data_IF_733673921476
#
_entry.id   IF_733673921476
#
_cell.length_a   1.000
_cell.length_b   1.000
_cell.length_c   1.000
_cell.angle_alpha   90.00
_cell.angle_beta   90.00
_cell.angle_gamma   90.00
#
_symmetry.space_group_name_H-M   'P 1'
#
loop_
_entity.id
_entity.type
_entity.pdbx_description
1 polymer ?
#
# COMPACT_ATOMS: atom_id res chain seq x y z
N UNK A 1 -12.62 17.81 -22.75
CA UNK A 1 -11.31 17.21 -22.63
C UNK A 1 -10.64 16.42 -23.76
N UNK A 2 -9.52 16.74 -24.14
CA UNK A 2 -9.02 16.42 -25.50
C UNK A 2 -8.24 15.00 -25.54
N UNK A 3 -8.42 14.21 -26.67
CA UNK A 3 -8.01 12.82 -26.92
C UNK A 3 -6.82 12.80 -26.44
N UNK A 4 -5.49 14.05 -26.30
CA UNK A 4 -4.42 13.75 -25.81
C UNK A 4 -4.16 13.26 -24.00
N UNK A 5 -5.18 14.76 -23.35
CA UNK A 5 -5.12 14.61 -22.45
C UNK A 5 -5.96 13.21 -21.45
N UNK A 6 -6.57 12.75 -22.24
CA UNK A 6 -7.29 11.06 -21.22
C UNK A 6 -5.54 9.88 -22.12
N UNK A 7 -4.99 10.54 -23.15
CA UNK A 7 -4.46 9.40 -23.36
C UNK A 7 -3.35 9.13 -22.12
N UNK A 8 -2.37 10.65 -22.26
CA UNK A 8 -1.85 11.19 -21.10
C UNK A 8 -2.06 10.28 -19.70
N UNK A 9 -3.08 10.67 -19.21
CA UNK A 9 -4.03 10.48 -17.99
C UNK A 9 -4.24 8.86 -17.70
N UNK A 10 -3.95 8.21 -19.07
CA UNK A 10 -3.67 6.89 -18.47
C UNK A 10 -2.83 6.07 -18.65
N UNK A 11 -1.41 6.77 -19.35
CA UNK A 11 -0.49 6.07 -19.19
C UNK A 11 0.55 6.86 -17.62
N UNK A 12 0.15 7.84 -17.36
CA UNK A 12 0.17 7.92 -15.79
C UNK A 12 0.08 7.39 -14.89
N UNK A 13 -1.56 6.78 -15.26
CA UNK A 13 -2.15 5.81 -14.05
C UNK A 13 -1.42 4.49 -14.38
N UNK A 14 -1.40 3.87 -15.70
CA UNK A 14 -0.50 2.46 -15.97
C UNK A 14 0.88 2.35 -15.52
N UNK A 15 1.61 3.91 -15.71
CA UNK A 15 3.04 3.74 -14.82
C UNK A 15 2.91 3.40 -13.44
N UNK A 16 1.93 4.58 -12.61
CA UNK A 16 1.71 4.12 -11.14
C UNK A 16 1.09 3.27 -10.64
N UNK A 17 0.28 2.25 -11.45
CA UNK A 17 0.01 1.09 -11.28
C UNK A 17 0.83 -0.06 -11.22
N UNK A 18 1.99 0.08 -12.34
CA UNK A 18 3.01 -0.53 -12.09
C UNK A 18 4.27 -0.51 -11.21
N UNK A 19 4.16 0.46 -10.45
CA UNK A 19 5.32 1.09 -9.37
C UNK A 19 4.29 0.55 -8.43
N UNK A 20 3.17 -0.17 -7.70
CA UNK A 20 2.59 -0.28 -6.57
C UNK A 20 2.59 -1.72 -6.69
N UNK A 21 2.30 -2.25 -8.23
CA UNK A 21 2.71 -3.59 -8.13
C UNK A 21 4.28 -4.24 -7.54
N UNK A 22 5.15 -3.37 -8.44
CA UNK A 22 6.76 -3.61 -7.68
C UNK A 22 6.56 -3.62 -5.97
N UNK A 23 6.36 -2.73 -5.34
CA UNK A 23 6.13 -2.81 -4.15
C UNK A 23 5.39 -3.97 -3.60
N UNK A 24 4.55 -3.88 -4.42
CA UNK A 24 3.67 -5.91 -3.50
C UNK A 24 4.41 -6.70 -3.85
N UNK A 25 5.05 -7.03 -5.06
CA UNK A 25 6.38 -8.00 -5.98
C UNK A 25 7.42 -8.35 -4.15
N UNK A 26 7.82 -6.79 -4.32
CA UNK A 26 8.83 -6.85 -3.48
C UNK A 26 8.38 -7.62 -1.75
N UNK A 27 7.28 -6.69 -1.26
CA UNK A 27 6.70 -7.07 -0.04
C UNK A 27 6.87 -8.82 -0.18
N UNK A 28 5.96 -9.14 -1.02
CA UNK A 28 6.28 -10.75 -1.02
C UNK A 28 7.02 -11.71 -0.81
N UNK A 29 8.49 -10.98 -1.51
CA UNK A 29 9.57 -11.90 -1.61
C UNK A 29 10.09 -11.67 0.07
N UNK A 30 10.21 -10.36 0.58
CA UNK A 30 10.23 -10.29 2.03
C UNK A 30 9.25 -11.33 3.13
N UNK A 31 8.45 -11.90 2.98
CA UNK A 31 7.52 -12.28 3.82
C UNK A 31 7.45 -13.98 3.41
N UNK A 32 7.70 -14.55 2.31
CA UNK A 32 7.51 -15.68 1.80
C UNK A 32 8.64 -16.57 2.07
N UNK A 33 8.52 -17.54 2.94
CA UNK A 33 9.33 -18.41 3.34
C UNK A 33 9.73 -18.10 5.09
N UNK A 34 9.60 -17.11 5.61
CA UNK A 34 8.94 -16.50 6.89
C UNK A 34 8.03 -18.01 7.60
N UNK A 35 8.48 -17.70 9.36
CA UNK A 35 7.55 -18.21 9.91
C UNK A 35 6.81 -17.80 10.20
N UNK A 36 5.85 -17.85 11.02
CA UNK A 36 5.06 -16.92 12.09
C UNK A 36 5.45 -16.33 13.06
N UNK A 37 6.39 -16.74 13.45
CA UNK A 37 7.16 -16.04 14.64
C UNK A 37 7.94 -14.74 14.26
N UNK A 38 9.00 -14.94 13.02
CA UNK A 38 9.10 -14.23 12.41
C UNK A 38 8.51 -13.14 12.22
N UNK A 39 7.37 -13.61 11.05
CA UNK A 39 6.38 -12.48 11.14
C UNK A 39 5.70 -11.36 11.53
N UNK A 40 5.41 -12.07 13.60
CA UNK A 40 4.99 -11.50 14.20
C UNK A 40 5.68 -10.55 15.20
N UNK A 41 7.08 -10.78 15.58
CA UNK A 41 8.25 -10.34 16.16
C UNK A 41 8.31 -8.95 15.83
N UNK A 42 8.42 -8.26 17.06
CA UNK A 42 8.96 -6.67 17.01
C UNK A 42 10.13 -6.65 17.98
N UNK A 43 10.90 -5.53 16.86
CA UNK A 43 12.28 -5.23 17.64
C UNK A 43 12.48 -4.84 18.40
N UNK A 44 11.13 -3.77 19.11
CA UNK A 44 11.27 -3.40 20.25
C UNK A 44 9.37 -3.29 20.89
N UNK A 45 9.36 -2.88 22.04
CA UNK A 45 7.73 -2.82 22.01
C UNK A 45 7.35 -2.06 21.44
N UNK A 46 7.71 -0.76 21.24
CA UNK A 46 6.93 0.79 20.28
C UNK A 46 7.16 -0.13 18.67
N UNK A 47 7.90 -0.44 18.21
CA UNK A 47 7.83 -1.39 16.51
C UNK A 47 6.90 -1.97 16.10
N UNK A 48 6.43 -1.73 15.05
CA UNK A 48 6.05 -2.58 14.28
C UNK A 48 6.69 -3.98 14.28
N UNK A 49 6.29 -5.01 13.70
CA UNK A 49 5.97 -6.42 13.44
C UNK A 49 5.81 -6.86 11.82
N UNK A 50 6.47 -7.08 11.35
CA UNK A 50 6.61 -7.41 9.55
C UNK A 50 5.03 -7.09 9.21
N UNK A 51 3.98 -8.07 9.73
CA UNK A 51 2.85 -8.58 9.40
C UNK A 51 2.11 -7.06 9.59
N UNK A 52 2.35 -6.65 10.85
CA UNK A 52 1.40 -5.13 11.07
C UNK A 52 1.78 -4.32 9.99
N UNK A 53 2.95 -3.91 9.63
CA UNK A 53 3.94 -3.27 8.50
C UNK A 53 2.62 -3.53 7.32
N UNK A 54 2.94 -4.89 7.18
CA UNK A 54 2.14 -5.09 5.94
C UNK A 54 0.59 -4.95 5.61
N UNK A 55 -0.25 -4.84 6.63
CA UNK A 55 -1.94 -4.52 7.40
C UNK A 55 -1.79 -2.85 7.00
N UNK A 56 -0.89 -2.41 7.62
CA UNK A 56 -1.10 -0.91 7.53
C UNK A 56 -0.87 -0.17 6.20
N UNK A 57 0.39 -1.07 5.29
CA UNK A 57 0.77 -0.75 3.75
C UNK A 57 -0.73 -1.03 2.76
N UNK A 58 -1.32 -1.83 2.95
CA UNK A 58 -1.86 -2.32 2.23
C UNK A 58 -3.65 -1.56 2.78
N UNK A 59 -3.81 -1.12 3.76
CA UNK A 59 -5.07 -0.48 4.16
C UNK A 59 -4.81 1.11 4.06
N UNK A 60 -3.35 1.55 3.80
CA UNK A 60 -3.14 2.67 3.71
C UNK A 60 -3.47 3.13 2.06
N UNK A 61 -3.19 1.87 1.32
CA UNK A 61 -3.21 1.70 0.08
C UNK A 61 -4.72 2.07 -0.75
N UNK A 62 -5.84 0.78 0.18
CA UNK A 62 -7.08 0.64 -0.11
C UNK A 62 -7.76 2.54 0.39
N UNK A 63 -7.72 2.59 1.00
CA UNK A 63 -7.79 4.17 2.05
C UNK A 63 -7.50 5.09 0.68
N UNK A 64 -6.43 5.36 0.22
CA UNK A 64 -5.62 6.16 -0.47
C UNK A 64 -6.47 6.22 -1.86
N UNK A 65 -6.29 4.59 -2.89
CA UNK A 65 -6.97 4.65 -3.92
C UNK A 65 -8.47 5.42 -4.09
N UNK A 66 -9.18 4.99 -3.02
CA UNK A 66 -10.87 5.05 -2.79
C UNK A 66 -10.67 6.19 -2.51
N UNK A 67 -10.18 7.63 -1.78
CA UNK A 67 -10.31 8.44 -2.09
C UNK A 67 -10.03 9.29 -3.50
N UNK A 68 -8.94 8.53 -3.73
CA UNK A 68 -8.82 9.31 -5.37
C UNK A 68 -9.83 9.08 -6.16
N UNK A 69 -10.83 7.99 -6.17
CA UNK A 69 -11.78 7.78 -6.91
C UNK A 69 -13.48 9.02 -6.42
N UNK A 70 -12.87 9.50 -4.73
CA UNK A 70 -14.15 9.95 -4.27
C UNK A 70 -15.26 8.77 -4.01
N UNK A 71 -14.51 7.23 -3.38
CA UNK A 71 -14.92 6.16 -3.02
C UNK A 71 -14.68 6.91 -1.34
N UNK A 72 -15.80 6.47 -0.58
CA UNK A 72 -15.54 6.59 0.85
C UNK A 72 -15.36 5.32 1.59
N UNK A 73 -14.14 5.59 2.51
CA UNK A 73 -13.54 4.05 3.23
C UNK A 73 -13.63 4.09 4.26
N UNK A 74 -14.10 3.48 5.44
CA UNK A 74 -13.76 2.81 6.75
C UNK A 74 -13.01 1.92 7.04
N UNK A 75 -11.50 2.59 7.74
CA UNK A 75 -10.39 2.01 8.49
C UNK A 75 -10.24 2.20 9.81
N UNK A 76 -10.02 1.24 10.15
CA UNK A 76 -9.34 1.23 11.98
C UNK A 76 -8.16 0.91 12.08
N UNK A 77 -7.31 2.24 11.73
CA UNK A 77 -6.05 2.14 11.49
C UNK A 77 -5.25 1.31 12.52
N UNK A 78 -6.06 1.81 14.02
CA UNK A 78 -5.62 1.33 15.40
C UNK A 78 -5.01 -0.61 15.11
N UNK A 79 -6.04 -0.85 14.47
CA UNK A 79 -6.66 -2.36 14.75
C UNK A 79 -5.46 -2.96 13.91
N UNK A 80 -5.01 -2.60 12.86
CA UNK A 80 -4.09 -3.07 11.47
C UNK A 80 -2.15 -2.93 12.32
N UNK A 81 -2.24 -2.73 13.60
CA UNK A 81 -0.90 -2.70 14.03
C UNK A 81 -1.16 -3.73 15.44
N UNK A 82 -2.08 -4.16 15.66
CA UNK A 82 -2.65 -5.53 16.46
C UNK A 82 -2.66 -6.54 15.78
N UNK A 83 -2.87 -6.71 14.46
CA UNK A 83 -2.81 -8.18 14.03
C UNK A 83 -1.28 -8.82 14.13
N UNK A 84 -1.97 -10.25 13.47
CA UNK A 84 -1.27 -10.98 13.80
C UNK A 84 -1.27 -11.98 12.73
N UNK A 85 -0.28 -12.30 11.44
CA UNK A 85 -0.78 -13.18 10.62
C UNK A 85 0.54 -14.30 10.13
N UNK A 86 0.06 -15.02 9.63
CA UNK A 86 1.47 -16.10 8.58
C UNK A 86 1.70 -15.55 7.51
N UNK A 87 2.61 -16.53 6.52
CA UNK A 87 3.29 -16.02 5.30
C UNK A 87 1.83 -16.22 4.32
N UNK A 88 1.12 -17.08 4.05
CA UNK A 88 -0.48 -17.22 3.31
C UNK A 88 -0.84 -16.00 3.71
N UNK A 89 -1.35 -16.10 4.91
CA UNK A 89 -2.11 -15.01 4.96
C UNK A 89 -1.82 -13.37 4.26
N UNK A 90 -0.63 -13.32 4.82
CA UNK A 90 -0.18 -12.17 4.24
C UNK A 90 0.20 -12.04 2.66
N UNK A 91 0.17 -13.02 1.98
CA UNK A 91 0.75 -13.47 0.12
C UNK A 91 -1.01 -13.29 -0.45
N UNK A 92 -1.89 -13.59 0.37
CA UNK A 92 -3.28 -13.59 -0.13
C UNK A 92 -4.02 -12.27 -0.33
N UNK A 93 -3.52 -11.34 1.24
CA UNK A 93 -4.01 -10.09 1.20
C UNK A 93 -3.33 -9.14 -0.16
N UNK A 94 -1.89 -9.40 -0.47
CA UNK A 94 -1.42 -8.74 -1.43
C UNK A 94 -1.76 -8.94 -2.78
N UNK A 95 -2.15 -10.23 -3.33
CA UNK A 95 -2.73 -10.91 -4.32
C UNK A 95 -3.99 -9.97 -4.44
N UNK A 96 -5.09 -9.82 -3.50
CA UNK A 96 -6.27 -9.19 -3.08
C UNK A 96 -6.18 -7.50 -3.66
N UNK A 97 -4.97 -7.04 -3.11
CA UNK A 97 -4.37 -5.61 -3.33
C UNK A 97 -4.08 -5.58 -4.60
N UNK A 98 -3.39 -6.16 -5.29
CA UNK A 98 -2.97 -6.05 -6.68
C UNK A 98 -4.08 -5.89 -7.66
N UNK A 99 -4.94 -7.22 -7.46
CA UNK A 99 -6.58 -7.37 -8.13
C UNK A 99 -7.25 -5.76 -7.53
N UNK A 100 -7.13 -5.11 -6.65
CA UNK A 100 -8.44 -4.22 -5.81
C UNK A 100 -7.44 -2.83 -7.09
N UNK A 101 -6.06 -2.55 -6.77
CA UNK A 101 -5.24 -1.74 -7.59
C UNK A 101 -5.33 -1.62 -9.25
N UNK A 102 -5.11 -3.14 -10.30
CA UNK A 102 -5.61 -3.26 -11.22
C UNK A 102 -7.10 -2.72 -11.69
N UNK A 103 -7.93 -2.62 -11.30
CA UNK A 103 -9.22 -2.61 -11.42
C UNK A 103 -9.65 -0.58 -11.01
N UNK A 104 -8.78 -0.41 -10.35
CA UNK A 104 -8.79 1.04 -9.79
C UNK A 104 -8.12 1.78 -10.49
N UNK A 105 -6.78 1.09 -10.92
CA UNK A 105 -5.99 1.97 -11.91
C UNK A 105 -6.80 2.04 -13.41
N UNK A 106 -7.55 1.09 -13.72
CA UNK A 106 -8.17 1.11 -15.33
C UNK A 106 -8.90 1.66 -15.50
N UNK A 107 -9.71 2.23 -14.25
CA UNK A 107 -10.96 3.16 -14.08
C UNK A 107 -10.29 4.63 -13.58
N UNK A 108 -9.13 5.13 -13.49
CA UNK A 108 -8.82 6.08 -13.49
C UNK A 108 -8.97 7.81 -14.43
N UNK A 109 -9.23 8.61 -14.08
CA UNK A 109 -9.76 9.33 -15.54
C UNK A 109 -8.69 10.49 -14.87
N UNK A 110 -8.81 11.60 -16.08
CA UNK A 110 -7.98 12.35 -15.55
C UNK A 110 -8.24 13.69 -14.88
N UNK A 111 -9.55 13.42 -14.24
CA UNK A 111 -10.34 14.14 -13.22
C UNK A 111 -10.16 13.78 -12.11
N UNK A 112 -10.20 11.93 -12.34
CA UNK A 112 -9.49 11.83 -10.40
C UNK A 112 -8.14 11.91 -10.08
N UNK A 113 -6.99 12.15 -11.04
CA UNK A 113 -6.09 12.40 -11.05
C UNK A 113 -5.79 13.85 -10.55
N UNK A 114 -6.53 15.15 -11.04
CA UNK A 114 -6.05 16.44 -11.24
C UNK A 114 -7.43 17.22 -9.88
N UNK A 115 -8.25 16.47 -9.91
CA UNK A 115 -9.34 16.78 -8.80
C UNK A 115 -8.54 16.61 -7.13
N UNK A 116 -8.87 17.98 -6.49
CA UNK A 116 -8.76 17.75 -5.32
C UNK A 116 -9.45 16.85 -4.70
N UNK A 117 -9.01 15.96 -3.61
CA UNK A 117 -9.63 15.04 -2.76
C UNK A 117 -9.36 14.87 -0.97
N UNK A 118 -10.40 14.98 -0.63
CA UNK A 118 -9.96 14.72 1.04
C UNK A 118 -9.66 13.48 1.16
N UNK A 119 -8.60 13.32 2.20
CA UNK A 119 -8.17 11.78 3.00
C UNK A 119 -8.15 11.77 4.23
N UNK A 120 -9.55 11.15 4.57
CA UNK A 120 -9.64 11.18 6.17
C UNK A 120 -9.64 12.64 6.92
N UNK A 121 -8.95 13.07 8.05
CA UNK A 121 -8.67 14.70 8.15
C UNK A 121 -7.64 15.36 7.29
N UNK A 122 -7.23 14.73 6.66
CA UNK A 122 -5.45 15.63 6.04
C UNK A 122 -6.32 16.71 4.95
N UNK A 123 -5.85 17.88 4.83
CA UNK A 123 -6.18 18.58 3.64
C UNK A 123 -6.35 17.99 1.85
N UNK A 124 -7.42 18.36 1.32
CA UNK A 124 -7.68 18.02 0.03
C UNK A 124 -6.09 18.20 -0.84
N UNK A 125 -6.30 17.10 -1.44
CA UNK A 125 -4.87 17.22 -2.67
C UNK A 125 -5.28 16.41 -4.17
N UNK A 126 -4.53 17.04 -5.20
CA UNK A 126 -4.74 16.30 -6.52
C UNK A 126 -4.99 14.48 -5.97
N UNK A 127 -5.20 14.15 -6.84
CA UNK A 127 -5.39 12.68 -6.83
C UNK A 127 -3.94 12.26 -6.99
N UNK A 128 -3.50 12.75 -7.93
CA UNK A 128 -2.08 12.23 -8.47
C UNK A 128 -1.18 12.84 -7.92
N UNK A 129 -1.27 13.50 -6.32
CA UNK A 129 -0.35 13.87 -5.28
C UNK A 129 -0.44 12.84 -4.07
N UNK A 130 -2.10 12.31 -4.47
CA UNK A 130 -2.32 11.11 -3.12
C UNK A 130 -1.55 9.90 -4.21
N UNK A 131 -1.34 9.43 -4.60
CA UNK A 131 -0.65 8.12 -5.65
C UNK A 131 0.58 8.48 -5.28
N UNK A 132 1.81 9.46 -5.35
CA UNK A 132 2.64 9.54 -5.34
C UNK A 132 3.44 9.52 -3.52
N UNK A 133 2.55 10.30 -2.95
CA UNK A 133 2.26 10.28 -1.61
C UNK A 133 2.49 8.61 -1.03
N UNK A 134 1.12 7.90 -1.56
CA UNK A 134 1.30 6.53 -0.95
C UNK A 134 2.64 5.81 -1.38
N UNK A 135 2.57 5.65 -2.86
CA UNK A 135 3.85 5.12 -2.86
C UNK A 135 4.86 5.24 -2.07
N UNK A 136 5.32 6.46 -1.76
CA UNK A 136 6.69 6.67 -1.45
C UNK A 136 6.62 5.91 0.37
N UNK A 137 5.20 6.17 1.34
CA UNK A 137 5.00 5.93 2.55
C UNK A 137 4.70 4.03 2.26
N UNK A 138 4.86 3.32 1.05
CA UNK A 138 4.67 1.72 0.50
C UNK A 138 6.41 1.62 0.86
N UNK A 139 7.01 2.71 0.19
CA UNK A 139 8.83 2.12 -0.33
C UNK A 139 9.31 2.43 1.34
N UNK A 140 8.99 3.24 2.42
CA UNK A 140 9.15 3.51 3.32
C UNK A 140 9.07 2.28 4.29
N UNK A 141 7.65 1.43 4.29
CA UNK A 141 7.24 0.91 5.15
C UNK A 141 8.14 -0.95 3.92
N UNK A 142 8.40 -0.93 3.04
CA UNK A 142 8.87 -1.90 2.83
C UNK A 142 10.69 -2.13 2.96
N UNK A 143 11.50 -0.94 3.35
CA UNK A 143 12.43 -0.70 4.11
C UNK A 143 12.65 -0.68 5.02
N UNK A 144 11.14 -0.44 6.40
CA UNK A 144 11.08 -1.27 7.81
C UNK A 144 10.85 -2.65 7.74
N UNK A 145 10.28 -3.36 6.75
CA UNK A 145 9.70 -4.57 7.02
C UNK A 145 11.21 -5.46 6.66
N UNK A 146 12.20 -4.85 5.64
CA UNK A 146 13.67 -5.76 5.50
C UNK A 146 14.33 -5.44 6.45
N UNK A 147 14.20 -4.58 7.15
CA UNK A 147 15.23 -4.31 8.75
C UNK A 147 14.80 -4.97 9.29
N UNK A 148 13.65 -4.94 9.24
CA UNK A 148 12.93 -6.11 10.85
C UNK A 148 13.64 -7.43 10.27
N UNK A 149 13.40 -7.76 9.06
CA UNK A 149 13.62 -9.17 8.77
C UNK A 149 15.17 -9.21 8.96
N UNK A 150 16.44 -8.36 9.10
CA UNK A 150 17.73 -8.31 9.22
C UNK A 150 17.77 -8.42 10.54
N UNK A 151 16.95 -7.76 11.30
CA UNK A 151 17.46 -7.87 12.79
C UNK A 151 16.77 -9.56 13.33
N UNK A 152 15.43 -9.39 13.07
CA UNK A 152 15.24 -10.89 13.54
C UNK A 152 16.50 -11.60 13.31
N UNK A 153 16.76 -12.06 12.51
CA UNK A 153 17.81 -12.81 11.40
C UNK A 153 18.96 -12.85 12.56
N UNK A 154 19.81 -11.61 13.01
CA UNK A 154 20.48 -11.56 13.91
C UNK A 154 20.54 -11.75 15.60
N UNK A 155 19.23 -11.77 16.10
CA UNK A 155 18.89 -12.56 17.01
C UNK A 155 18.85 -14.14 17.62
N UNK A 156 19.25 -14.55 16.26
CA UNK A 156 18.75 -16.18 16.29
C UNK A 156 19.68 -17.08 16.74
#
# INVERSE_FOLDING_TARGET
MSTLDSLSAKTVAETIGSLFAAVHRDIREQVEGLDRKALNWKPHSEANSIAALVFHTLGSEREMINAVRGIKTERDRAAEFEIEADAAELVALLEIADADMEIHIAALTAHDLSAPRPRGDRPARPGLEWLIRNYGHEREHLAQIELTKQLYGAVR
#
